data_IF_181684659337
#
_entry.id   IF_181684659337
#
_cell.length_a   1.000
_cell.length_b   1.000
_cell.length_c   1.000
_cell.angle_alpha   90.00
_cell.angle_beta   90.00
_cell.angle_gamma   90.00
#
_symmetry.space_group_name_H-M   'P 1'
#
loop_
_entity.id
_entity.type
_entity.pdbx_description
1 polymer ?
#
# COMPACT_ATOMS: atom_id res chain seq x y z
N UNK A 1 1.80 -19.87 -2.05
CA UNK A 1 3.02 -19.61 -1.83
C UNK A 1 3.61 -21.28 -1.58
N UNK A 2 2.78 -21.98 -0.78
CA UNK A 2 3.47 -23.42 -0.54
C UNK A 2 3.51 -24.31 -1.57
N UNK A 3 2.67 -24.08 -2.83
CA UNK A 3 2.61 -25.02 -4.12
C UNK A 3 3.25 -24.62 -5.12
N UNK A 4 4.29 -23.60 -4.63
CA UNK A 4 5.52 -23.58 -5.74
C UNK A 4 7.40 -24.44 -5.73
N UNK A 5 6.74 -25.46 -6.28
CA UNK A 5 8.33 -26.57 -5.79
C UNK A 5 9.52 -25.93 -6.37
N UNK A 6 9.78 -24.88 -6.34
CA UNK A 6 11.16 -24.54 -6.80
C UNK A 6 12.08 -24.88 -5.96
N UNK A 7 13.40 -25.53 -6.45
CA UNK A 7 14.00 -26.02 -5.26
C UNK A 7 14.59 -24.70 -4.39
N UNK A 8 14.58 -23.88 -4.99
CA UNK A 8 15.01 -22.72 -4.16
C UNK A 8 13.93 -21.67 -3.01
N UNK A 9 12.91 -22.45 -3.40
CA UNK A 9 11.62 -21.94 -2.38
C UNK A 9 11.38 -22.83 -1.08
N UNK A 10 11.70 -22.20 0.11
CA UNK A 10 11.79 -22.97 1.70
C UNK A 10 10.21 -22.19 1.99
N UNK A 11 8.89 -22.59 2.32
CA UNK A 11 8.22 -22.12 2.90
C UNK A 11 7.79 -22.56 4.45
N UNK A 12 8.02 -21.46 5.19
CA UNK A 12 8.61 -22.24 6.43
C UNK A 12 6.92 -21.64 7.52
N UNK A 13 6.57 -22.96 8.02
CA UNK A 13 4.98 -22.39 8.78
C UNK A 13 5.56 -21.94 10.47
N UNK A 14 6.08 -21.09 10.86
CA UNK A 14 5.97 -20.49 12.51
C UNK A 14 4.72 -20.86 13.47
N UNK A 15 4.81 -21.39 13.97
CA UNK A 15 3.78 -22.01 15.44
C UNK A 15 3.55 -20.63 16.08
N UNK A 16 3.10 -19.42 15.69
CA UNK A 16 3.04 -17.88 15.96
C UNK A 16 2.49 -16.89 15.68
N UNK A 17 2.65 -15.72 15.59
CA UNK A 17 1.85 -14.48 15.14
C UNK A 17 2.37 -14.13 14.21
N UNK A 18 2.22 -13.17 13.42
CA UNK A 18 3.02 -12.52 12.59
C UNK A 18 4.34 -11.59 12.95
N UNK A 19 3.86 -10.98 14.15
CA UNK A 19 5.20 -10.01 14.86
C UNK A 19 5.85 -11.33 14.96
N UNK A 20 5.85 -12.69 15.93
CA UNK A 20 6.66 -13.08 16.27
C UNK A 20 7.73 -13.78 14.89
N UNK A 21 7.09 -13.82 13.77
CA UNK A 21 7.88 -14.29 12.14
C UNK A 21 8.41 -12.77 11.67
N UNK A 22 8.30 -11.78 12.69
CA UNK A 22 8.97 -10.24 12.36
C UNK A 22 9.92 -10.22 12.96
N UNK A 23 9.94 -10.40 14.25
CA UNK A 23 11.01 -10.74 15.47
C UNK A 23 12.06 -11.46 15.27
N UNK A 24 11.55 -12.96 14.70
CA UNK A 24 12.52 -14.09 14.07
C UNK A 24 13.55 -13.06 13.04
N UNK A 25 12.96 -13.11 12.24
CA UNK A 25 13.38 -12.09 11.08
C UNK A 25 14.43 -11.11 11.45
N UNK A 26 14.09 -10.06 12.76
CA UNK A 26 15.05 -9.23 13.24
C UNK A 26 16.28 -9.53 13.99
N UNK A 27 15.59 -10.83 14.59
CA UNK A 27 17.11 -11.99 15.24
C UNK A 27 18.04 -12.48 14.40
N UNK A 28 17.29 -12.81 13.24
CA UNK A 28 18.77 -13.57 12.41
C UNK A 28 19.40 -12.37 11.43
N UNK A 29 18.68 -11.17 11.45
CA UNK A 29 19.66 -9.67 10.89
C UNK A 29 20.66 -9.23 11.94
N UNK A 30 20.32 -9.17 13.12
CA UNK A 30 21.32 -9.12 14.06
C UNK A 30 21.95 -10.32 14.64
N UNK A 31 22.04 -11.17 13.84
CA UNK A 31 23.14 -12.28 13.99
C UNK A 31 24.19 -12.56 13.02
N UNK A 32 25.06 -11.78 13.44
CA UNK A 32 26.56 -11.16 12.69
C UNK A 32 27.10 -12.85 11.49
N UNK A 33 27.05 -14.01 12.39
CA UNK A 33 27.91 -14.54 11.97
C UNK A 33 27.04 -15.25 10.61
N UNK A 34 25.37 -15.75 12.00
CA UNK A 34 24.51 -16.34 10.74
C UNK A 34 24.66 -15.16 9.17
N UNK A 35 24.38 -14.01 9.32
CA UNK A 35 24.66 -13.56 8.36
C UNK A 35 25.21 -14.05 7.01
N UNK A 36 26.76 -13.62 7.59
CA UNK A 36 28.24 -13.75 6.72
C UNK A 36 28.22 -14.71 6.42
N UNK A 37 27.93 -15.85 7.04
CA UNK A 37 27.67 -17.78 6.56
C UNK A 37 26.90 -17.55 5.16
N UNK A 38 25.62 -17.46 5.26
CA UNK A 38 24.53 -17.58 4.64
C UNK A 38 23.93 -16.41 3.71
N UNK A 39 24.73 -15.56 3.69
CA UNK A 39 24.44 -13.91 2.81
C UNK A 39 22.79 -13.40 2.91
N UNK A 40 22.38 -13.83 4.39
CA UNK A 40 21.13 -13.20 4.46
C UNK A 40 20.14 -11.53 3.43
N UNK A 41 19.40 -12.15 2.55
CA UNK A 41 19.63 -10.62 2.24
C UNK A 41 17.84 -10.82 2.61
N UNK A 42 17.15 -9.37 2.53
CA UNK A 42 15.22 -9.15 3.12
C UNK A 42 14.76 -8.60 1.64
N UNK A 43 14.09 -9.02 0.74
CA UNK A 43 13.35 -8.61 0.14
C UNK A 43 11.39 -7.66 1.03
N UNK A 44 12.11 -6.53 1.61
CA UNK A 44 10.94 -6.07 2.31
C UNK A 44 10.50 -4.79 1.74
N UNK A 45 9.14 -4.32 2.50
CA UNK A 45 8.77 -3.36 1.61
C UNK A 45 9.60 -2.00 1.75
N UNK A 46 10.39 -1.78 2.54
CA UNK A 46 11.69 -0.40 2.35
C UNK A 46 12.65 -0.81 1.23
N UNK A 47 12.95 -1.64 0.74
CA UNK A 47 13.76 -1.58 -0.53
C UNK A 47 13.64 -0.70 -1.49
N UNK A 48 14.48 -0.13 -2.14
CA UNK A 48 14.70 1.13 -3.34
C UNK A 48 13.88 0.82 -4.24
N UNK A 49 14.66 -0.69 -4.66
CA UNK A 49 14.20 -1.38 -6.07
C UNK A 49 12.44 -1.15 -6.34
N UNK A 50 11.90 -1.57 -4.85
CA UNK A 50 10.45 -1.77 -4.96
C UNK A 50 9.86 -0.44 -5.37
N UNK A 51 10.04 0.48 -4.90
CA UNK A 51 9.52 1.95 -5.23
C UNK A 51 9.80 2.53 -6.62
N UNK A 52 11.42 2.52 -7.55
CA UNK A 52 11.61 2.45 -8.73
C UNK A 52 10.70 1.79 -9.36
N UNK A 53 10.21 0.36 -9.46
CA UNK A 53 9.70 -0.75 -10.02
C UNK A 53 8.27 -0.16 -10.50
N UNK A 54 7.38 0.34 -9.14
CA UNK A 54 6.33 1.43 -9.03
C UNK A 54 6.40 2.32 -10.01
N UNK A 55 7.06 3.03 -10.22
CA UNK A 55 7.03 4.76 -11.06
C UNK A 55 6.55 4.12 -12.26
N UNK A 56 6.86 2.96 -12.75
CA UNK A 56 7.03 2.50 -14.44
C UNK A 56 4.87 2.85 -14.25
N UNK A 57 4.28 2.53 -13.66
CA UNK A 57 2.70 1.97 -14.03
C UNK A 57 1.92 3.49 -13.50
N UNK A 58 2.58 4.89 -12.95
CA UNK A 58 1.92 5.59 -13.23
C UNK A 58 2.36 6.66 -14.75
N UNK A 59 3.27 6.25 -15.14
CA UNK A 59 3.77 7.13 -16.34
C UNK A 59 3.17 5.97 -17.48
N UNK A 60 2.73 4.43 -17.26
CA UNK A 60 2.16 4.11 -17.83
C UNK A 60 0.89 4.22 -18.25
N UNK A 61 0.13 4.49 -17.50
CA UNK A 61 -1.27 4.47 -17.07
C UNK A 61 -1.36 6.01 -17.87
N UNK A 62 -0.75 7.10 -17.55
CA UNK A 62 -1.16 8.27 -18.02
C UNK A 62 -0.99 7.94 -19.75
N UNK A 63 0.12 7.78 -20.03
CA UNK A 63 0.22 7.50 -21.31
C UNK A 63 -1.06 6.56 -22.09
N UNK A 64 -1.49 5.74 -21.15
CA UNK A 64 -2.83 4.88 -21.99
C UNK A 64 -3.70 5.69 -22.22
N UNK A 65 -4.16 6.47 -20.67
CA UNK A 65 -5.66 7.70 -20.50
C UNK A 65 -5.12 8.63 -21.95
N UNK A 66 -3.82 9.63 -22.03
CA UNK A 66 -3.77 10.01 -23.56
C UNK A 66 -4.17 9.35 -24.77
N UNK A 67 -3.77 7.95 -24.78
CA UNK A 67 -3.99 6.94 -25.75
C UNK A 67 -5.39 7.24 -26.44
N UNK A 68 -5.82 6.72 -24.78
CA UNK A 68 -7.82 6.40 -24.93
C UNK A 68 -8.24 7.38 -25.44
N UNK A 69 -7.85 9.14 -25.09
CA UNK A 69 -8.36 10.02 -25.16
C UNK A 69 -7.96 10.29 -26.93
N UNK A 70 -7.47 10.08 -27.28
CA UNK A 70 -6.62 10.52 -28.70
C UNK A 70 -5.87 11.77 -28.66
N UNK A 71 -5.29 12.06 -27.46
CA UNK A 71 -4.40 13.24 -27.09
C UNK A 71 -2.95 12.87 -27.62
N UNK A 72 -2.47 13.94 -28.27
CA UNK A 72 -1.03 13.77 -28.42
C UNK A 72 0.08 13.76 -27.11
N UNK A 73 0.74 13.13 -26.44
CA UNK A 73 1.50 13.12 -25.08
C UNK A 73 2.40 14.47 -25.58
N UNK A 74 2.78 15.72 -24.92
CA UNK A 74 3.39 17.08 -24.70
C UNK A 74 2.45 18.27 -25.42
N UNK A 75 1.47 18.22 -25.94
CA UNK A 75 0.65 18.73 -26.55
C UNK A 75 0.19 19.31 -25.59
N UNK A 76 -0.45 21.04 -25.99
CA UNK A 76 -0.92 22.00 -25.37
C UNK A 76 -2.46 21.04 -24.68
N UNK A 77 -3.26 20.11 -24.97
CA UNK A 77 -4.29 19.28 -25.19
C UNK A 77 -4.25 18.63 -23.92
N UNK A 78 -3.10 17.72 -24.05
CA UNK A 78 -2.44 17.10 -22.90
C UNK A 78 -2.29 17.60 -21.42
N UNK A 79 -1.71 18.97 -21.47
CA UNK A 79 -1.50 20.06 -20.38
C UNK A 79 -2.61 19.90 -19.97
N UNK A 80 -3.76 20.22 -20.29
CA UNK A 80 -5.07 20.30 -20.18
C UNK A 80 -5.68 19.02 -19.07
N UNK A 81 -5.13 17.90 -19.52
CA UNK A 81 -5.65 16.61 -18.65
C UNK A 81 -4.77 16.48 -17.11
N UNK A 82 -6.15 16.91 -16.42
CA UNK A 82 -5.61 17.05 -14.70
C UNK A 82 -6.13 15.50 -14.16
N UNK A 83 -4.54 15.00 -13.85
CA UNK A 83 -4.86 13.46 -13.20
C UNK A 83 -4.71 13.25 -11.80
N UNK A 84 -5.83 12.54 -10.94
CA UNK A 84 -5.60 12.25 -9.83
C UNK A 84 -5.65 10.70 -9.56
N UNK A 85 -4.30 10.94 -8.60
CA UNK A 85 -3.91 8.66 -8.43
C UNK A 85 -4.78 8.72 -6.88
N UNK A 86 -5.94 7.97 -7.16
CA UNK A 86 -6.13 7.41 -6.05
C UNK A 86 -5.81 5.89 -5.85
N UNK A 87 -4.85 5.77 -4.45
CA UNK A 87 -4.28 4.69 -4.30
C UNK A 87 -4.52 4.36 -2.59
N UNK A 88 -4.72 2.90 -2.55
CA UNK A 88 -5.40 2.07 -1.56
C UNK A 88 -4.18 1.96 -1.03
N UNK A 89 -3.65 2.58 0.34
CA UNK A 89 -2.51 2.64 0.81
C UNK A 89 -2.09 2.21 2.46
N UNK A 90 -1.36 1.26 2.63
CA UNK A 90 -0.27 0.54 3.97
C UNK A 90 0.43 1.45 3.92
N UNK A 91 1.55 1.00 3.61
CA UNK A 91 3.13 0.77 3.97
C UNK A 91 3.69 2.53 3.31
N UNK A 92 2.97 2.83 2.49
CA UNK A 92 2.76 4.02 1.56
C UNK A 92 3.81 3.89 0.56
N UNK A 93 4.71 2.87 0.32
CA UNK A 93 5.08 2.64 -0.96
C UNK A 93 5.02 2.71 -2.56
N UNK A 94 3.67 2.27 -2.59
CA UNK A 94 2.85 2.99 -3.79
C UNK A 94 2.94 4.50 -4.50
N UNK A 95 2.48 5.02 -3.25
CA UNK A 95 1.82 6.73 -3.91
C UNK A 95 3.30 7.27 -3.53
N UNK A 96 3.95 6.79 -2.91
CA UNK A 96 5.44 7.64 -3.34
C UNK A 96 5.84 7.01 -4.16
N UNK A 97 5.60 5.94 -4.85
CA UNK A 97 6.53 6.34 -6.16
C UNK A 97 5.43 6.95 -7.42
N UNK A 98 4.48 7.51 -6.82
CA UNK A 98 3.32 8.33 -7.40
C UNK A 98 4.20 9.67 -7.26
N UNK A 99 4.23 9.62 -6.03
CA UNK A 99 5.27 11.06 -5.76
C UNK A 99 6.62 11.36 -6.59
N UNK A 100 7.53 10.23 -6.80
CA UNK A 100 8.54 10.16 -7.66
C UNK A 100 8.60 10.11 -9.03
N UNK A 101 7.24 10.04 -9.23
CA UNK A 101 6.77 10.25 -11.14
C UNK A 101 6.61 11.62 -11.01
N UNK A 102 6.18 12.04 -10.34
CA UNK A 102 5.31 13.79 -10.53
C UNK A 102 6.67 14.21 -10.64
N UNK A 103 7.18 13.93 -9.49
CA UNK A 103 8.63 14.93 -9.21
C UNK A 103 9.73 14.73 -10.77
N UNK A 104 9.40 13.63 -11.29
CA UNK A 104 10.16 13.46 -12.32
C UNK A 104 9.21 14.39 -14.00
N UNK A 105 8.39 14.72 -13.71
CA UNK A 105 7.33 15.71 -14.42
C UNK A 105 6.12 14.65 -14.88
N UNK A 106 5.79 14.15 -14.41
CA UNK A 106 4.33 13.42 -14.81
C UNK A 106 3.20 14.44 -14.27
N UNK A 107 2.19 14.66 -14.85
CA UNK A 107 1.75 15.86 -14.86
C UNK A 107 0.25 15.57 -13.75
N UNK A 108 0.71 14.97 -12.49
CA UNK A 108 -0.89 14.68 -11.61
C UNK A 108 -0.85 15.98 -10.74
N UNK A 109 -2.29 16.03 -10.56
CA UNK A 109 -2.95 17.27 -10.04
C UNK A 109 -2.93 16.79 -8.61
N UNK A 110 -2.82 15.53 -8.02
CA UNK A 110 -3.51 15.18 -6.33
C UNK A 110 -3.08 13.94 -7.11
N UNK A 111 -2.36 13.25 -5.87
CA UNK A 111 -1.91 12.13 -5.15
C UNK A 111 -2.72 11.45 -3.84
N UNK A 112 -4.19 10.83 -3.97
CA UNK A 112 -4.73 10.77 -2.90
C UNK A 112 -4.49 9.46 -1.72
N UNK A 113 -4.24 9.68 -1.16
CA UNK A 113 -3.89 8.49 0.02
C UNK A 113 -5.32 7.95 0.50
N UNK A 114 -5.66 6.36 -0.09
CA UNK A 114 -7.15 5.87 0.41
C UNK A 114 -7.10 5.02 1.22
N UNK A 115 -7.31 5.21 2.64
CA UNK A 115 -6.81 4.34 3.55
C UNK A 115 -8.31 4.07 4.55
N UNK A 116 -8.13 2.55 5.19
CA UNK A 116 -9.28 1.79 5.55
C UNK A 116 -9.18 2.30 6.96
N UNK A 117 -9.97 1.62 8.45
CA UNK A 117 -10.01 2.09 8.86
C UNK A 117 -9.04 2.36 10.20
N UNK A 118 -7.56 2.07 9.74
CA UNK A 118 -6.02 2.25 10.07
C UNK A 118 -5.71 3.61 9.90
N UNK A 119 -6.43 4.42 9.65
CA UNK A 119 -5.92 5.89 9.14
C UNK A 119 -5.19 6.73 9.26
N UNK A 120 -4.09 6.54 10.66
CA UNK A 120 -2.88 7.57 10.18
C UNK A 120 -2.35 8.26 9.49
N UNK A 121 -2.58 8.03 8.35
CA UNK A 121 -1.88 8.82 7.16
C UNK A 121 -3.20 9.76 6.89
N UNK A 122 -4.20 9.63 6.76
CA UNK A 122 -5.38 10.24 6.86
C UNK A 122 -5.92 11.42 8.04
N UNK A 123 -5.13 10.87 9.14
CA UNK A 123 -4.91 11.69 9.98
C UNK A 123 -4.38 12.98 10.05
N UNK A 124 -3.10 12.16 9.79
CA UNK A 124 -1.63 13.06 9.38
C UNK A 124 -1.98 14.53 8.20
N UNK A 125 -2.55 14.24 7.24
CA UNK A 125 -2.57 14.51 6.04
C UNK A 125 -3.79 15.58 6.18
N UNK A 126 -4.89 15.95 7.54
CA UNK A 126 -5.59 16.46 8.32
C UNK A 126 -4.80 17.97 9.38
N UNK A 127 -3.58 17.02 10.11
CA UNK A 127 -3.50 17.75 11.31
C UNK A 127 -2.33 17.80 11.43
N UNK A 128 -1.22 17.12 10.40
CA UNK A 128 0.18 17.57 10.67
C UNK A 128 0.90 16.63 11.67
N UNK A 129 0.30 15.89 12.50
CA UNK A 129 0.45 15.12 13.87
C UNK A 129 0.57 13.77 13.18
N UNK A 130 1.84 13.22 13.24
CA UNK A 130 1.40 11.77 12.98
C UNK A 130 1.79 10.77 14.40
N UNK A 131 0.65 10.14 14.27
CA UNK A 131 0.02 9.30 15.76
C UNK A 131 -0.03 8.18 15.61
N UNK A 132 0.28 6.87 16.20
CA UNK A 132 -0.02 5.65 16.02
C UNK A 132 -1.08 5.24 17.55
N UNK A 133 -2.14 4.51 16.86
CA UNK A 133 -3.57 4.34 17.57
C UNK A 133 -3.65 2.66 17.10
N UNK A 134 -3.75 2.02 18.64
CA UNK A 134 -3.67 0.47 18.30
C UNK A 134 -4.42 -0.02 18.92
N UNK A 135 -4.76 -1.39 19.09
CA UNK A 135 -6.12 -1.84 19.63
C UNK A 135 -6.04 -1.94 20.75
N UNK A 136 -7.17 -2.62 21.57
CA UNK A 136 -6.96 -2.64 23.00
C UNK A 136 -5.65 -4.06 23.66
N UNK A 137 -5.74 -4.96 22.49
CA UNK A 137 -4.06 -5.62 22.64
C UNK A 137 -3.33 -5.56 21.94
N UNK A 138 -2.80 -3.78 21.42
CA UNK A 138 -1.71 -3.11 21.22
C UNK A 138 -1.85 -3.60 19.64
N UNK A 139 -2.78 -4.31 19.21
CA UNK A 139 -2.63 -4.14 17.77
C UNK A 139 -3.26 -3.70 16.60
N UNK A 140 -3.44 -4.24 15.18
CA UNK A 140 -4.26 -3.13 14.50
C UNK A 140 -5.22 -3.67 14.00
N UNK A 141 -6.45 -2.56 13.72
CA UNK A 141 -8.01 -2.64 13.68
C UNK A 141 -7.39 -3.73 12.36
N UNK A 142 -8.07 -4.84 12.48
CA UNK A 142 -9.16 -5.79 11.63
C UNK A 142 -9.87 -5.16 10.52
N UNK A 143 -9.44 -5.15 9.09
CA UNK A 143 -10.41 -4.87 8.57
C UNK A 143 -10.76 -5.78 7.26
N UNK A 144 -12.04 -5.32 6.23
CA UNK A 144 -11.91 -6.06 5.08
C UNK A 144 -10.77 -5.87 3.97
N UNK A 145 -9.89 -5.28 4.14
CA UNK A 145 -8.34 -4.68 3.41
C UNK A 145 -7.38 -4.43 4.14
N UNK A 146 -7.02 -6.33 4.55
CA UNK A 146 -6.03 -6.24 5.77
C UNK A 146 -4.17 -6.32 5.19
N UNK A 147 -4.15 -5.69 3.84
CA UNK A 147 -3.37 -5.18 3.24
C UNK A 147 -2.91 -4.19 3.57
N UNK A 148 -3.96 -3.42 4.23
CA UNK A 148 -3.40 -1.74 4.41
C UNK A 148 -3.71 -1.48 6.24
N UNK A 149 -3.95 -2.58 6.55
CA UNK A 149 -4.04 -2.95 8.09
C UNK A 149 -2.34 -2.38 8.85
N UNK A 150 -2.25 -0.92 9.19
CA UNK A 150 -0.82 -1.11 9.78
C UNK A 150 -1.12 0.25 10.86
N UNK A 151 -0.12 0.01 11.53
CA UNK A 151 -0.06 1.06 12.60
C UNK A 151 0.83 2.15 12.43
N UNK A 152 1.97 1.81 11.78
CA UNK A 152 3.21 3.01 11.15
C UNK A 152 3.40 2.54 9.46
N UNK A 153 3.36 3.72 8.98
CA UNK A 153 3.65 3.08 6.97
C UNK A 153 4.88 3.75 6.85
N UNK A 154 5.31 1.96 6.88
CA UNK A 154 7.07 2.28 6.72
C UNK A 154 7.88 3.28 5.64
N UNK A 155 7.26 3.41 4.40
CA UNK A 155 8.04 4.21 3.22
C UNK A 155 7.35 5.81 3.69
N UNK A 156 6.76 5.98 4.59
CA UNK A 156 6.61 7.46 4.98
C UNK A 156 7.60 8.44 5.53
N UNK A 157 8.44 7.68 5.99
CA UNK A 157 9.81 8.38 6.40
C UNK A 157 10.15 9.06 5.44
N UNK A 158 10.82 8.31 4.12
CA UNK A 158 10.91 8.76 3.21
C UNK A 158 10.45 10.39 2.16
N UNK A 159 8.76 10.41 2.35
CA UNK A 159 8.51 11.55 2.08
C UNK A 159 8.43 12.73 3.05
N UNK A 160 8.87 12.46 4.52
CA UNK A 160 8.78 13.52 5.54
C UNK A 160 10.33 13.70 5.28
N UNK A 161 11.24 12.87 4.93
CA UNK A 161 12.41 13.60 4.40
C UNK A 161 12.71 14.62 2.96
N UNK A 162 12.38 14.53 2.35
CA UNK A 162 11.54 15.45 1.27
C UNK A 162 10.96 16.91 1.62
N UNK A 163 10.03 16.42 2.41
CA UNK A 163 9.18 17.73 3.06
C UNK A 163 10.29 18.16 4.14
N UNK A 164 10.91 18.12 5.11
CA UNK A 164 11.61 18.30 5.89
C UNK A 164 12.76 19.21 5.31
N UNK A 165 13.42 18.85 4.16
CA UNK A 165 14.39 19.42 3.41
C UNK A 165 13.66 20.70 2.85
N UNK A 166 12.81 20.76 2.68
CA UNK A 166 12.07 21.50 1.64
C UNK A 166 11.39 22.72 2.87
N UNK A 167 10.73 22.01 3.71
CA UNK A 167 10.11 23.13 4.68
C UNK A 167 10.30 23.05 5.97
N UNK A 168 10.92 22.48 6.86
CA UNK A 168 11.71 22.76 7.70
C UNK A 168 12.80 22.87 7.87
N UNK A 169 13.65 22.45 7.06
CA UNK A 169 14.83 23.40 7.07
C UNK A 169 14.99 24.75 7.16
N UNK A 170 15.69 25.61 7.59
CA UNK A 170 15.90 26.73 7.83
C UNK A 170 16.02 27.12 5.98
N UNK A 171 16.27 28.01 5.59
CA UNK A 171 16.24 28.63 4.64
C UNK A 171 17.51 29.43 4.50
N UNK A 172 18.06 29.84 5.44
CA UNK A 172 19.28 30.01 5.63
C UNK A 172 20.69 29.33 5.34
N UNK A 173 20.10 27.90 6.04
CA UNK A 173 21.03 26.72 5.53
C UNK A 173 21.37 26.87 4.34
N UNK A 174 22.58 26.44 4.06
CA UNK A 174 23.55 26.55 2.53
C UNK A 174 22.84 24.98 1.91
N UNK A 175 22.88 25.07 0.89
CA UNK A 175 21.86 24.04 -0.23
C UNK A 175 22.94 22.43 -0.19
N UNK A 176 24.21 22.37 0.14
CA UNK A 176 24.90 21.39 0.24
C UNK A 176 24.76 20.56 2.15
N UNK A 177 24.06 21.45 2.74
CA UNK A 177 23.85 20.80 4.42
C UNK A 177 22.57 21.02 4.32
N UNK A 178 21.51 21.03 3.37
CA UNK A 178 20.11 20.79 3.95
C UNK A 178 19.59 19.25 3.79
N UNK A 179 20.60 18.02 3.26
CA UNK A 179 20.15 17.06 3.27
C UNK A 179 20.55 15.74 4.75
N UNK A 180 21.78 16.80 4.93
CA UNK A 180 22.01 16.40 6.71
C UNK A 180 20.87 17.04 7.67
N UNK A 181 20.79 18.46 7.51
CA UNK A 181 19.47 18.61 8.37
C UNK A 181 18.26 18.69 8.10
N UNK A 182 17.53 18.03 7.24
CA UNK A 182 16.70 17.38 7.11
C UNK A 182 16.69 16.14 7.69
N UNK A 183 17.54 14.90 7.68
CA UNK A 183 18.18 13.75 7.79
C UNK A 183 17.82 13.74 10.05
N UNK A 184 18.72 14.97 9.85
CA UNK A 184 18.51 15.15 12.15
C UNK A 184 17.21 15.27 11.73
N UNK A 185 16.54 16.16 11.26
CA UNK A 185 15.13 16.40 11.72
C UNK A 185 13.78 15.35 12.00
N UNK A 186 14.19 14.54 10.74
CA UNK A 186 13.26 13.58 10.66
C UNK A 186 13.85 12.89 11.66
N UNK A 187 14.96 11.68 11.94
CA UNK A 187 15.70 11.34 13.08
C UNK A 187 14.97 12.00 14.42
N UNK A 188 14.73 13.16 14.83
CA UNK A 188 14.27 13.41 15.71
C UNK A 188 12.62 13.53 16.22
N UNK A 189 11.92 13.37 14.54
CA UNK A 189 10.47 12.97 14.84
C UNK A 189 10.63 11.08 14.91
N UNK A 190 11.35 10.25 14.32
CA UNK A 190 11.35 9.13 14.56
C UNK A 190 11.86 8.90 15.90
N UNK A 191 12.36 9.42 16.99
CA UNK A 191 12.92 9.07 18.43
C UNK A 191 11.29 9.47 18.67
N UNK A 192 11.03 10.53 18.89
CA UNK A 192 9.48 10.84 19.13
C UNK A 192 8.63 9.79 18.90
N UNK A 193 8.69 9.44 17.74
CA UNK A 193 7.73 8.10 17.65
C UNK A 193 7.62 7.12 17.87
N UNK A 194 9.24 6.38 18.57
CA UNK A 194 9.22 5.73 19.31
C UNK A 194 9.28 5.51 21.36
N UNK A 195 9.60 7.32 20.88
CA UNK A 195 9.49 7.16 22.73
C UNK A 195 7.89 7.61 23.25
N UNK A 196 6.88 8.34 22.26
CA UNK A 196 5.83 9.04 22.83
C UNK A 196 4.48 8.36 21.94
N UNK A 197 4.42 7.51 20.86
CA UNK A 197 3.94 7.07 19.85
C UNK A 197 3.37 8.29 19.04
N UNK A 198 3.83 9.63 18.99
CA UNK A 198 3.78 10.47 17.79
C UNK A 198 4.36 11.56 17.98
N UNK A 199 5.07 12.19 16.79
CA UNK A 199 5.38 13.71 16.72
C UNK A 199 4.32 14.43 15.66
N UNK A 200 4.97 15.88 15.75
CA UNK A 200 4.55 16.91 14.86
C UNK A 200 5.07 17.33 14.07
N UNK A 201 4.90 17.44 12.79
CA UNK A 201 5.69 17.62 11.69
C UNK A 201 5.74 19.85 11.69
N UNK A 202 4.57 20.71 12.04
CA UNK A 202 4.59 21.68 12.00
C UNK A 202 3.41 21.90 10.77
N UNK A 203 3.17 23.48 10.13
CA UNK A 203 1.97 23.87 9.45
C UNK A 203 2.42 23.93 8.20
N UNK A 204 4.21 24.34 8.52
CA UNK A 204 4.92 24.55 7.10
C UNK A 204 4.80 22.77 6.19
N UNK A 205 5.65 21.99 6.91
CA UNK A 205 5.47 20.83 6.58
C UNK A 205 4.42 20.19 6.02
N UNK A 206 3.05 20.52 6.79
CA UNK A 206 1.55 19.92 6.23
C UNK A 206 1.49 20.58 4.82
N UNK A 207 1.62 21.71 5.05
CA UNK A 207 1.22 22.90 3.83
C UNK A 207 2.21 22.62 2.50
N UNK A 208 3.02 22.13 2.77
CA UNK A 208 3.99 21.56 1.47
C UNK A 208 3.87 20.29 1.06
N UNK A 209 3.39 19.70 1.78
CA UNK A 209 2.36 18.00 1.67
C UNK A 209 1.20 18.20 1.14
N UNK A 210 0.40 19.49 1.33
CA UNK A 210 -1.22 19.75 0.86
C UNK A 210 -0.52 19.45 -1.08
N UNK A 211 -0.21 20.40 -1.23
CA UNK A 211 0.11 20.68 -2.53
C UNK A 211 0.02 19.73 -3.57
N UNK A 212 0.99 18.45 -3.21
CA UNK A 212 -0.12 17.43 -4.19
C UNK A 212 -0.33 16.32 -3.22
N UNK A 213 -0.43 15.76 -2.35
CA UNK A 213 -1.05 14.92 -1.73
C UNK A 213 -2.54 15.51 -1.05
N UNK A 214 -3.28 14.20 -1.04
CA UNK A 214 -4.52 14.53 -0.35
C UNK A 214 -5.18 13.09 0.41
N UNK A 215 -5.69 12.79 1.24
CA UNK A 215 -6.27 11.66 1.92
C UNK A 215 -8.18 11.81 2.31
N UNK A 216 -8.15 10.60 2.07
CA UNK A 216 -9.89 9.97 2.40
C UNK A 216 -9.49 8.13 3.24
N UNK A 217 -10.47 8.33 3.91
CA UNK A 217 -10.55 7.10 4.98
C UNK A 217 -11.99 6.27 4.90
N UNK A 218 -11.62 5.19 4.87
CA UNK A 218 -13.27 4.64 4.27
C UNK A 218 -13.19 3.60 5.26
N UNK A 219 -14.49 3.34 5.57
CA UNK A 219 -15.19 2.29 6.18
C UNK A 219 -15.39 1.40 5.28
N UNK A 220 -15.38 0.09 6.35
CA UNK A 220 -15.93 -1.49 6.30
C UNK A 220 -17.07 -1.50 4.93
N UNK A 221 -18.20 -0.73 6.13
CA UNK A 221 -19.56 -1.07 5.15
C UNK A 221 -19.45 0.28 4.14
N UNK A 222 -18.76 1.16 3.67
CA UNK A 222 -18.48 1.79 2.47
C UNK A 222 -17.79 0.87 1.44
N UNK A 223 -16.76 0.39 1.90
CA UNK A 223 -15.96 -0.45 1.23
C UNK A 223 -16.95 -1.78 0.53
N UNK A 224 -17.82 -2.37 1.31
CA UNK A 224 -18.92 -3.30 0.56
C UNK A 224 -19.64 -2.66 0.00
N UNK A 225 -20.49 -1.20 -0.16
CA UNK A 225 -21.31 -0.21 -0.35
C UNK A 225 -20.69 0.03 -1.89
N UNK A 226 -19.31 0.03 -1.65
CA UNK A 226 -18.77 0.53 -3.48
C UNK A 226 -18.81 -0.70 -4.03
N UNK A 227 -18.08 -1.91 -3.63
CA UNK A 227 -18.22 -3.17 -4.01
C UNK A 227 -19.30 -3.52 -4.91
N UNK A 228 -20.52 -3.69 -4.17
CA UNK A 228 -21.97 -3.48 -4.56
C UNK A 228 -22.19 -2.80 -5.68
N UNK A 229 -22.23 -1.36 -5.86
CA UNK A 229 -22.81 -0.18 -6.21
C UNK A 229 -22.16 -1.02 -7.69
N UNK A 230 -20.38 -0.76 -7.92
CA UNK A 230 -19.77 -1.09 -9.28
C UNK A 230 -20.30 -2.50 -9.92
N UNK A 231 -20.59 -3.54 -9.00
CA UNK A 231 -21.06 -5.13 -9.10
C UNK A 231 -22.23 -5.04 -10.37
N UNK A 232 -23.20 -4.04 -9.61
CA UNK A 232 -24.36 -3.78 -10.11
C UNK A 232 -24.78 -2.43 -10.27
N UNK A 233 -24.50 -1.84 -11.50
CA UNK A 233 -24.42 0.11 -11.26
C UNK A 233 -25.81 -0.01 -11.89
N UNK A 234 -26.30 1.05 -11.34
CA UNK A 234 -27.93 1.69 -11.64
C UNK A 234 -27.86 2.69 -12.93
N UNK A 235 -26.75 2.56 -13.42
CA UNK A 235 -26.33 3.53 -15.04
C UNK A 235 -26.49 2.42 -15.92
N UNK A 236 -27.45 2.41 -16.61
CA UNK A 236 -27.15 1.29 -17.84
C UNK A 236 -25.68 1.56 -18.64
N UNK A 237 -25.08 2.40 -18.75
CA UNK A 237 -24.09 3.20 -19.37
C UNK A 237 -22.69 2.50 -18.92
N UNK A 238 -22.99 2.02 -17.39
CA UNK A 238 -21.74 1.67 -16.50
C UNK A 238 -21.84 0.22 -16.69
N UNK A 239 -20.60 -0.39 -16.87
CA UNK A 239 -20.13 -2.01 -17.25
C UNK A 239 -19.84 -2.11 -15.60
N UNK A 240 -20.67 -3.66 -15.35
CA UNK A 240 -20.61 -4.73 -14.42
C UNK A 240 -18.72 -4.63 -13.61
N UNK A 241 -18.59 -4.13 -12.72
CA UNK A 241 -17.32 -4.49 -12.50
C UNK A 241 -17.07 -4.88 -10.92
N UNK A 242 -16.41 -6.18 -10.92
CA UNK A 242 -15.96 -6.94 -9.65
C UNK A 242 -14.85 -6.14 -9.35
N UNK A 243 -14.84 -5.57 -7.81
CA UNK A 243 -13.38 -5.27 -7.24
C UNK A 243 -13.37 -5.94 -6.38
N UNK A 244 -11.80 -5.76 -5.72
CA UNK A 244 -11.59 -6.44 -4.37
C UNK A 244 -11.78 -5.51 -3.40
N UNK A 245 -11.53 -5.25 -2.02
CA UNK A 245 -11.77 -4.49 -1.05
C UNK A 245 -10.77 -3.18 -0.83
N UNK A 246 -9.60 -3.74 -1.27
CA UNK A 246 -8.43 -2.62 -1.52
C UNK A 246 -8.62 -1.75 -2.72
N UNK A 247 -9.19 -2.25 -3.62
CA UNK A 247 -9.79 -1.23 -4.95
C UNK A 247 -10.53 -0.20 -4.29
N UNK A 248 -11.57 -0.78 -4.12
CA UNK A 248 -13.17 0.10 -3.44
C UNK A 248 -12.94 0.57 -2.74
N UNK A 249 -11.50 0.96 -1.74
CA UNK A 249 -11.27 1.58 -0.34
C UNK A 249 -10.65 3.00 -1.45
N UNK A 250 -9.93 2.47 -2.45
CA UNK A 250 -9.66 3.40 -3.39
C UNK A 250 -10.33 4.49 -4.33
N UNK A 251 -11.46 3.49 -4.56
CA UNK A 251 -12.66 3.92 -5.84
C UNK A 251 -13.65 4.65 -4.50
N UNK A 252 -14.12 4.46 -3.41
CA UNK A 252 -14.36 5.48 -2.34
C UNK A 252 -13.75 6.55 -2.07
N UNK A 253 -13.01 6.84 -1.52
CA UNK A 253 -12.15 7.84 -1.30
C UNK A 253 -12.36 9.18 -2.28
N UNK A 254 -11.95 8.60 -3.44
CA UNK A 254 -11.72 9.38 -4.87
C UNK A 254 -13.44 9.70 -5.21
N UNK A 255 -14.26 9.15 -5.24
CA UNK A 255 -16.18 9.11 -5.17
C UNK A 255 -16.11 10.67 -4.16
N UNK A 256 -15.80 10.20 -2.95
CA UNK A 256 -16.53 11.52 -1.72
C UNK A 256 -14.90 12.58 -2.34
N UNK A 257 -13.55 12.30 -2.67
CA UNK A 257 -13.00 13.70 -2.62
C UNK A 257 -12.98 14.45 -3.65
N UNK A 258 -13.59 13.66 -4.96
CA UNK A 258 -13.45 14.24 -6.27
C UNK A 258 -14.79 15.34 -6.36
N UNK A 259 -15.37 15.91 -5.99
CA UNK A 259 -16.60 16.43 -6.63
C UNK A 259 -16.57 16.09 -8.17
N UNK A 260 -18.05 15.50 -8.68
CA UNK A 260 -17.69 15.48 -9.95
C UNK A 260 -18.52 16.90 -10.75
N UNK A 261 -17.56 17.79 -11.20
CA UNK A 261 -18.08 19.30 -11.31
C UNK A 261 -16.93 19.81 -11.93
N UNK A 262 -16.34 18.62 -12.88
CA UNK A 262 -15.36 19.16 -14.11
C UNK A 262 -15.10 17.72 -15.08
N UNK A 263 -15.38 17.96 -16.14
CA UNK A 263 -15.37 17.45 -17.38
C UNK A 263 -13.39 17.10 -17.51
N UNK A 264 -12.84 17.98 -16.41
CA UNK A 264 -11.32 18.03 -16.75
C UNK A 264 -10.48 17.04 -15.86
N UNK A 265 -11.13 16.72 -14.99
CA UNK A 265 -10.23 16.09 -13.85
C UNK A 265 -10.75 13.99 -13.86
N UNK A 266 -9.81 13.69 -14.15
CA UNK A 266 -9.89 11.96 -14.40
C UNK A 266 -8.86 11.56 -13.44
N UNK A 267 -9.40 10.93 -12.83
CA UNK A 267 -9.01 9.82 -11.72
C UNK A 267 -8.78 8.18 -12.27
N UNK A 268 -7.64 7.76 -11.86
CA UNK A 268 -7.10 6.90 -11.90
C UNK A 268 -6.58 5.91 -10.63
N UNK A 269 -7.89 4.85 -10.26
CA UNK A 269 -7.68 4.35 -9.44
C UNK A 269 -7.18 3.26 -9.52
N UNK A 270 -5.83 2.72 -8.79
CA UNK A 270 -5.45 2.07 -8.48
C UNK A 270 -5.87 0.66 -7.80
N UNK A 271 -6.26 -0.45 -8.78
CA UNK A 271 -6.57 -1.64 -8.79
C UNK A 271 -5.58 -2.73 -7.95
N UNK A 272 -5.33 -2.50 -7.16
CA UNK A 272 -4.10 -3.31 -6.27
C UNK A 272 -4.48 -5.12 -6.02
N UNK A 273 -5.60 -5.52 -6.10
CA UNK A 273 -5.41 -7.20 -6.26
C UNK A 273 -6.54 -7.31 -6.98
N UNK A 274 -6.44 -8.91 -7.23
CA UNK A 274 -7.40 -9.39 -7.89
C UNK A 274 -8.74 -9.74 -7.10
N UNK A 275 -10.00 -9.71 -6.92
CA UNK A 275 -11.20 -10.19 -6.51
C UNK A 275 -11.02 -11.25 -5.53
N UNK A 276 -10.89 -12.58 -6.32
CA UNK A 276 -10.63 -13.92 -6.03
C UNK A 276 -9.52 -13.91 -5.11
N UNK A 277 -8.34 -13.05 -4.78
CA UNK A 277 -7.95 -12.91 -3.33
C UNK A 277 -8.53 -12.72 -2.14
N UNK A 278 -9.46 -12.06 -2.41
CA UNK A 278 -10.29 -11.72 -0.85
C UNK A 278 -11.70 -12.04 -0.74
N UNK A 279 -12.05 -13.59 -1.42
CA UNK A 279 -13.57 -13.66 -1.66
C UNK A 279 -14.47 -13.46 -0.61
N UNK A 280 -14.42 -14.08 0.97
CA UNK A 280 -14.46 -13.64 1.66
C UNK A 280 -15.31 -12.06 1.57
N UNK A 281 -14.44 -11.16 1.69
CA UNK A 281 -15.25 -9.54 1.22
C UNK A 281 -15.48 -9.92 0.20
N UNK A 282 -15.70 -9.90 -0.65
CA UNK A 282 -16.50 -10.03 -1.75
C UNK A 282 -17.80 -10.54 -2.17
N UNK A 283 -17.96 -11.98 -1.19
CA UNK A 283 -19.25 -12.84 -0.29
C UNK A 283 -19.94 -11.40 0.22
N UNK A 284 -19.32 -10.76 1.05
CA UNK A 284 -19.88 -10.34 2.62
C UNK A 284 -20.54 -9.00 1.80
N UNK A 285 -20.02 -8.24 0.70
CA UNK A 285 -20.50 -7.34 -0.10
C UNK A 285 -21.86 -7.87 -0.43
N UNK A 286 -22.15 -9.20 -1.47
CA UNK A 286 -22.91 -9.51 -2.81
C UNK A 286 -23.59 -10.41 -1.95
N UNK A 287 -23.75 -11.02 -1.40
CA UNK A 287 -24.19 -12.38 -1.07
C UNK A 287 -25.87 -11.98 -0.55
N UNK A 288 -25.89 -10.78 -0.02
CA UNK A 288 -27.78 -10.52 0.15
C UNK A 288 -28.34 -9.70 -0.92
N UNK A 289 -27.72 -9.66 -1.99
CA UNK A 289 -28.38 -9.46 -3.25
C UNK A 289 -29.45 -10.04 -3.79
N UNK A 290 -30.57 -10.10 -4.21
CA UNK A 290 -31.59 -10.78 -4.69
C UNK A 290 -31.23 -11.26 -6.11
N UNK A 291 -31.78 -12.59 -6.16
CA UNK A 291 -30.94 -13.05 -7.25
C UNK A 291 -29.65 -13.49 -7.54
N UNK A 292 -28.69 -13.37 -6.76
CA UNK A 292 -27.19 -13.65 -6.94
C UNK A 292 -27.03 -14.96 -6.27
N UNK A 293 -26.74 -16.20 -7.00
CA UNK A 293 -25.82 -17.22 -6.11
C UNK A 293 -24.47 -16.85 -6.18
N UNK A 294 -24.10 -16.64 -5.13
CA UNK A 294 -22.40 -16.31 -5.20
C UNK A 294 -21.59 -17.53 -5.51
N UNK A 295 -21.74 -18.40 -5.44
CA UNK A 295 -20.91 -19.64 -5.84
C UNK A 295 -21.07 -19.84 -6.98
N UNK A 296 -22.08 -19.56 -7.65
CA UNK A 296 -22.11 -19.29 -9.42
C UNK A 296 -20.88 -18.37 -9.35
N UNK A 297 -22.08 -17.02 -9.08
CA UNK A 297 -21.29 -15.86 -9.65
C UNK A 297 -19.43 -15.63 -9.61
N UNK A 298 -18.98 -16.25 -7.92
CA UNK A 298 -17.67 -16.13 -7.86
C UNK A 298 -17.10 -17.02 -8.59
N UNK A 299 -17.57 -17.99 -9.54
CA UNK A 299 -16.96 -18.91 -10.38
C UNK A 299 -16.43 -18.22 -11.71
N UNK A 300 -17.91 -16.86 -12.01
CA UNK A 300 -17.22 -16.31 -12.85
C UNK A 300 -16.24 -15.03 -12.61
N UNK A 301 -16.00 -15.03 -11.27
CA UNK A 301 -15.05 -14.50 -11.22
C UNK A 301 -12.98 -14.74 -10.98
N UNK A 302 -13.01 -16.21 -10.59
CA UNK A 302 -12.31 -16.71 -10.23
C UNK A 302 -11.49 -16.99 -12.00
N UNK A 303 -9.84 -16.50 -11.84
CA UNK A 303 -8.86 -16.98 -12.85
C UNK A 303 -8.65 -17.91 -13.22
N UNK A 304 -8.61 -18.91 -14.08
CA UNK A 304 -8.16 -20.21 -14.70
C UNK A 304 -7.08 -20.49 -13.98
N UNK A 305 -6.06 -19.52 -13.72
CA UNK A 305 -4.82 -19.86 -13.16
C UNK A 305 -5.03 -20.84 -11.40
N UNK A 306 -6.04 -19.62 -10.45
CA UNK A 306 -6.16 -20.31 -9.11
C UNK A 306 -6.88 -21.80 -9.41
N UNK A 307 -7.44 -22.17 -10.75
CA UNK A 307 -8.65 -23.35 -10.57
C UNK A 307 -7.48 -24.47 -9.49
N UNK A 308 -8.03 -25.32 -8.76
CA UNK A 308 -6.99 -26.48 -8.67
C UNK A 308 -5.83 -26.22 -7.35
N UNK A 309 -5.78 -24.50 -7.22
CA UNK A 309 -4.84 -24.16 -6.01
C UNK A 309 -5.13 -24.54 -4.88
N UNK A 310 -5.95 -24.83 -4.17
CA UNK A 310 -6.18 -25.18 -3.08
C UNK A 310 -6.06 -26.78 -2.96
N UNK A 311 -5.90 -27.63 -4.08
CA UNK A 311 -5.95 -29.04 -4.32
C UNK A 311 -4.53 -29.49 -4.32
N UNK A 312 -3.63 -28.43 -4.61
CA UNK A 312 -2.70 -28.36 -5.44
C UNK A 312 -1.35 -29.10 -4.33
N UNK A 313 -0.47 -29.97 -4.78
CA UNK A 313 1.03 -30.17 -4.01
C UNK A 313 1.64 -29.24 -3.23
N UNK A 314 1.48 -29.38 -1.81
CA UNK A 314 1.92 -28.03 -0.96
C UNK A 314 3.39 -28.68 -0.41
N UNK A 315 4.37 -27.76 -0.34
CA UNK A 315 5.24 -27.79 0.17
C UNK A 315 5.87 -26.91 1.47
N UNK A 316 5.37 -27.19 2.70
CA UNK A 316 6.18 -26.35 4.18
C UNK A 316 6.32 -26.83 4.88
N UNK A 317 7.59 -26.80 5.84
CA UNK A 317 8.01 -27.05 6.74
C UNK A 317 7.87 -25.86 8.02
N UNK A 318 7.20 -27.31 9.01
CA UNK A 318 6.45 -26.58 10.20
C UNK A 318 7.65 -26.28 11.29
N UNK A 319 7.76 -25.25 11.86
CA UNK A 319 8.24 -25.04 13.47
C UNK A 319 7.18 -24.92 14.20
N UNK A 320 6.84 -25.47 15.65
CA UNK A 320 5.99 -25.63 16.53
C UNK A 320 5.90 -24.46 17.25
N UNK A 321 6.94 -23.87 17.21
CA UNK A 321 6.98 -22.29 18.13
C UNK A 321 7.96 -21.53 17.21
N UNK A 322 7.45 -20.02 17.80
CA UNK A 322 8.61 -19.09 17.34
C UNK A 322 9.83 -19.21 18.05
N UNK A 323 10.67 -20.21 17.52
CA UNK A 323 11.77 -20.21 18.12
C UNK A 323 13.21 -19.52 17.00
N UNK A 324 14.38 -18.52 17.27
CA UNK A 324 15.38 -18.57 16.20
C UNK A 324 16.27 -19.40 15.93
N UNK A 325 16.40 -20.42 16.97
CA UNK A 325 17.29 -22.10 16.71
C UNK A 325 16.27 -22.58 15.90
N UNK A 326 15.42 -22.67 16.02
CA UNK A 326 14.62 -23.99 15.13
C UNK A 326 14.51 -23.52 13.49
N UNK A 327 14.73 -21.97 13.56
CA UNK A 327 14.32 -21.40 12.36
C UNK A 327 15.63 -22.01 11.45
N UNK A 328 16.67 -21.50 12.60
CA UNK A 328 18.27 -21.89 11.71
C UNK A 328 18.17 -23.03 11.46
N UNK A 329 17.84 -23.87 12.38
CA UNK A 329 17.66 -24.88 12.29
C UNK A 329 17.44 -26.10 11.12
N UNK A 330 15.83 -25.07 10.70
CA UNK A 330 15.75 -25.53 9.34
C UNK A 330 16.31 -24.86 8.05
N UNK A 331 16.72 -24.15 8.21
CA UNK A 331 17.63 -23.25 7.24
C UNK A 331 18.90 -23.89 7.02
N UNK A 332 19.54 -24.07 8.01
CA UNK A 332 20.60 -24.96 7.46
C UNK A 332 20.83 -26.60 7.22
N UNK A 333 19.39 -27.04 7.49
CA UNK A 333 19.26 -28.20 6.87
C UNK A 333 18.87 -27.83 5.17
N UNK A 334 18.15 -27.29 5.03
CA UNK A 334 17.63 -26.91 3.32
C UNK A 334 18.78 -26.21 2.74
N UNK A 335 19.64 -25.72 3.13
CA UNK A 335 20.99 -25.44 2.33
C UNK A 335 22.17 -26.16 2.16
N UNK A 336 22.46 -26.86 2.76
CA UNK A 336 23.45 -27.68 3.34
C UNK A 336 23.25 -29.16 2.53
N UNK A 337 21.50 -29.38 1.47
CA UNK A 337 21.28 -30.40 0.82
C UNK A 337 21.61 -29.92 -0.72
#
# INVERSE_FOLDING_TARGET
MTTVLDKNVHCISVGGTFDDCQDLLKGLFANKDFMSKYNLGAVNSINWARILAQTVYYFHSYFTLLRSLNIVPGSVEAQKVQVTYSVPTGNFGDILAGFFANQMGLPASKLLVATNSNDILYRFFRSGVYEKIVGTDGGVHETLSPAMDIIISSNFERLLFYLARVAAVDSSVPEAEKDAKAGEIVNTWMTELKQTGRFDTGAQVLAEAKKIFDAGHVSDDETCATIRAYCHPTDAAQASYVMDPHTAVGVTAANTAIPNTSNQNVVISLSTAHPAKFSEAVERALKDQEGVDFDEFFKTVLPKEFEGLTTAERRVTTIPRAEEALVIEVIAKELNN
#
